data_IF_604768262744
#
_entry.id   IF_604768262744
#
_cell.length_a   1.000
_cell.length_b   1.000
_cell.length_c   1.000
_cell.angle_alpha   90.00
_cell.angle_beta   90.00
_cell.angle_gamma   90.00
#
_symmetry.space_group_name_H-M   'P 1'
#
loop_
_entity.id
_entity.type
_entity.pdbx_description
1 polymer ?
#
# COMPACT_ATOMS: atom_id res chain seq x y z
N UNK A 1 -7.43 8.87 0.13
CA UNK A 1 -7.62 9.96 0.47
C UNK A 1 -8.10 10.60 -0.35
N UNK A 2 -7.49 11.87 -1.12
CA UNK A 2 -8.29 13.28 -2.08
C UNK A 2 -7.23 12.14 -3.37
N UNK A 3 -6.29 11.88 -3.52
CA UNK A 3 -5.17 11.01 -4.42
C UNK A 3 -5.48 9.52 -4.86
N UNK A 4 -6.18 9.16 -6.13
CA UNK A 4 -6.81 7.82 -6.70
C UNK A 4 -6.10 7.11 -7.51
N UNK A 5 -4.39 7.70 -7.45
CA UNK A 5 -3.93 7.05 -8.44
C UNK A 5 -4.60 6.90 -9.82
N UNK A 6 -3.98 5.44 -10.67
CA UNK A 6 -4.59 5.20 -12.16
C UNK A 6 -6.16 5.31 -11.48
N UNK A 7 -6.84 5.19 -12.76
CA UNK A 7 -8.77 5.14 -12.49
C UNK A 7 -8.53 4.20 -13.86
N UNK A 8 -9.14 2.84 -13.56
CA UNK A 8 -9.56 1.80 -14.79
C UNK A 8 -10.74 1.81 -15.55
N UNK A 9 -10.76 1.20 -16.39
CA UNK A 9 -11.84 2.00 -17.10
C UNK A 9 -13.53 1.71 -16.88
N UNK A 10 -13.54 1.00 -15.56
CA UNK A 10 -14.81 0.79 -14.84
C UNK A 10 -15.22 2.01 -13.42
N UNK A 11 -13.94 2.82 -13.71
CA UNK A 11 -14.06 3.54 -12.52
C UNK A 11 -13.41 3.01 -11.05
N UNK A 12 -12.77 1.92 -11.58
CA UNK A 12 -11.54 1.01 -10.25
C UNK A 12 -10.44 2.30 -9.97
N UNK A 13 -10.13 2.58 -8.70
CA UNK A 13 -9.14 3.32 -8.56
C UNK A 13 -7.94 2.28 -7.42
N UNK A 14 -6.61 2.36 -8.34
CA UNK A 14 -5.71 2.19 -8.06
C UNK A 14 -5.79 2.14 -6.24
N UNK A 15 -5.97 3.29 -5.73
CA UNK A 15 -5.80 3.33 -4.10
C UNK A 15 -6.71 2.29 -3.27
N UNK A 16 -7.59 1.91 -4.11
CA UNK A 16 -8.58 1.16 -3.57
C UNK A 16 -7.86 -0.65 -3.36
N UNK A 17 -7.59 -0.53 -4.63
CA UNK A 17 -6.85 -1.61 -4.89
C UNK A 17 -5.48 -2.06 -4.13
N UNK A 18 -4.74 -1.49 -4.35
CA UNK A 18 -3.32 -1.65 -3.53
C UNK A 18 -3.96 -1.27 -1.49
N UNK A 19 -4.98 -0.76 -1.20
CA UNK A 19 -5.49 -0.86 0.08
C UNK A 19 -5.90 -2.30 0.35
N UNK A 20 -6.48 -2.80 -0.39
CA UNK A 20 -7.42 -4.05 -0.21
C UNK A 20 -5.95 -5.61 -0.27
N UNK A 21 -4.91 -5.25 -1.17
CA UNK A 21 -4.03 -5.93 -1.13
C UNK A 21 -2.93 -5.88 -0.29
N UNK A 22 -2.82 -4.80 0.35
CA UNK A 22 -2.07 -4.43 2.04
C UNK A 22 -2.96 -5.44 3.02
N UNK A 23 -4.09 -5.39 3.03
CA UNK A 23 -4.86 -5.87 4.03
C UNK A 23 -4.80 -7.23 3.68
N UNK A 24 -4.90 -7.74 2.52
CA UNK A 24 -4.52 -9.21 2.28
C UNK A 24 -3.26 -9.44 2.76
N UNK A 25 -2.32 -9.12 2.45
CA UNK A 25 -1.06 -9.42 2.97
C UNK A 25 -1.05 -9.46 4.57
N UNK A 26 -1.39 -8.51 5.51
CA UNK A 26 -1.29 -8.54 6.81
C UNK A 26 -2.29 -10.44 7.04
N UNK A 27 -3.32 -10.03 6.71
CA UNK A 27 -4.15 -11.53 7.23
C UNK A 27 -3.40 -12.38 6.91
N UNK A 28 -2.59 -12.73 5.80
CA UNK A 28 -2.03 -13.93 5.38
C UNK A 28 -1.02 -13.97 6.13
N UNK A 29 0.03 -12.99 6.70
CA UNK A 29 0.69 -12.85 7.49
C UNK A 29 0.45 -13.49 8.81
N UNK A 30 -0.84 -12.84 9.49
CA UNK A 30 -0.82 -13.24 10.39
C UNK A 30 -1.54 -15.08 10.94
N UNK A 31 -1.68 -15.63 9.64
CA UNK A 31 -1.68 -17.09 9.36
C UNK A 31 -0.49 -18.06 9.21
N UNK A 32 0.57 -17.23 9.11
CA UNK A 32 2.02 -17.95 9.56
C UNK A 32 2.08 -18.22 10.62
N UNK A 33 2.72 -19.12 10.54
CA UNK A 33 3.27 -20.05 11.80
C UNK A 33 4.31 -19.03 12.99
N UNK A 34 4.87 -18.37 11.73
CA UNK A 34 6.09 -17.39 12.59
C UNK A 34 5.97 -15.98 11.59
N UNK A 35 4.75 -14.74 11.73
CA UNK A 35 4.42 -13.69 11.54
C UNK A 35 5.65 -12.75 11.46
N UNK A 36 5.88 -11.71 10.02
CA UNK A 36 6.82 -10.82 10.36
C UNK A 36 6.39 -9.83 11.02
N UNK A 37 6.95 -8.59 11.52
CA UNK A 37 6.45 -7.34 11.63
C UNK A 37 6.16 -6.37 10.32
N UNK A 38 4.86 -6.50 9.97
CA UNK A 38 4.60 -5.77 8.93
C UNK A 38 3.86 -4.09 9.63
N UNK A 39 4.41 -3.52 9.20
CA UNK A 39 3.58 -1.90 9.38
C UNK A 39 2.71 -1.04 8.19
N UNK A 40 2.35 -0.74 7.88
CA UNK A 40 1.22 0.36 6.62
C UNK A 40 1.51 1.46 6.93
N UNK A 41 1.73 2.36 5.77
CA UNK A 41 2.10 3.40 5.51
C UNK A 41 0.85 4.05 6.15
N UNK A 42 -0.01 3.09 5.64
CA UNK A 42 -1.82 3.99 5.91
C UNK A 42 -2.76 2.21 6.08
N UNK A 43 -3.61 2.76 7.15
CA UNK A 43 -4.55 1.52 7.23
C UNK A 43 -5.81 1.62 6.83
N UNK A 44 -6.43 3.09 6.85
CA UNK A 44 -7.71 3.67 5.79
C UNK A 44 -7.35 4.63 4.31
N UNK A 45 -8.15 5.03 4.39
CA UNK A 45 -7.66 6.21 2.77
C UNK A 45 -7.63 7.31 3.32
N UNK A 46 -6.37 7.24 3.80
CA UNK A 46 -5.72 8.79 3.86
C UNK A 46 -4.58 8.39 2.86
N UNK A 47 -4.65 9.97 2.95
CA UNK A 47 -3.63 10.66 1.71
C UNK A 47 -2.09 11.32 3.07
N UNK A 48 -0.90 10.05 2.48
CA UNK A 48 -0.16 10.37 3.00
C UNK A 48 1.28 10.52 1.87
N UNK A 49 2.07 11.41 2.21
CA UNK A 49 2.52 12.17 1.54
C UNK A 49 4.28 11.34 1.04
N UNK A 50 4.71 11.35 0.14
CA UNK A 50 5.61 10.25 -0.30
C UNK A 50 6.82 10.59 0.61
N UNK A 51 7.37 11.89 1.29
CA UNK A 51 8.52 11.92 2.40
C UNK A 51 8.26 11.32 3.51
N UNK A 52 6.48 11.22 3.90
CA UNK A 52 6.39 10.53 5.31
C UNK A 52 6.17 8.93 5.13
N UNK A 53 6.21 8.67 3.76
CA UNK A 53 6.34 6.84 3.91
C UNK A 53 7.37 6.71 4.16
N UNK A 54 8.29 7.21 3.64
CA UNK A 54 9.88 6.98 3.84
C UNK A 54 10.29 7.23 5.47
N UNK A 55 10.38 8.95 5.92
CA UNK A 55 10.19 8.93 7.51
C UNK A 55 9.63 7.84 8.33
N UNK A 56 8.80 6.90 7.68
CA UNK A 56 7.75 6.04 8.72
C UNK A 56 9.02 5.06 8.73
N UNK A 57 9.45 4.35 7.44
CA UNK A 57 10.43 3.26 7.30
C UNK A 57 11.87 3.49 8.09
N UNK A 58 12.06 4.96 8.01
CA UNK A 58 13.72 4.93 9.04
C UNK A 58 13.02 5.17 10.18
N UNK A 59 12.38 5.54 10.75
CA UNK A 59 11.64 5.51 11.95
C UNK A 59 11.55 4.22 12.82
N UNK A 60 10.86 3.45 12.25
CA UNK A 60 10.72 1.60 12.43
C UNK A 60 12.31 1.14 11.93
N UNK A 61 13.22 1.84 11.91
CA UNK A 61 14.23 1.00 11.24
C UNK A 61 13.84 -0.26 10.22
N UNK A 62 12.96 -0.21 9.77
CA UNK A 62 12.84 -1.13 8.37
C UNK A 62 13.58 -2.11 7.55
N UNK A 63 13.78 -3.11 7.99
CA UNK A 63 15.13 -3.96 7.07
C UNK A 63 14.23 -4.07 5.17
N UNK A 64 13.01 -3.67 5.14
CA UNK A 64 12.19 -3.42 3.74
C UNK A 64 11.44 -2.82 3.65
N UNK A 65 11.32 -1.94 2.62
CA UNK A 65 10.08 -1.23 2.12
C UNK A 65 9.69 -1.85 0.70
N UNK A 66 8.65 -1.93 0.94
CA UNK A 66 7.73 -2.42 -0.21
C UNK A 66 6.69 -1.49 -0.86
N UNK A 67 6.68 -0.59 -1.56
CA UNK A 67 5.66 -0.17 -2.49
C UNK A 67 4.30 -0.44 -3.26
N UNK A 68 2.91 -0.41 -2.86
CA UNK A 68 2.22 -1.17 -3.83
C UNK A 68 1.93 -0.48 -4.72
N UNK A 69 1.70 -0.33 -5.96
CA UNK A 69 1.05 0.59 -6.92
C UNK A 69 0.51 -0.13 -8.07
N UNK A 70 -0.34 0.04 -8.76
CA UNK A 70 -1.13 -0.56 -10.19
C UNK A 70 -1.05 0.80 -11.12
N UNK A 71 -0.21 0.88 -11.50
CA UNK A 71 0.26 1.56 -12.99
C UNK A 71 -0.80 1.63 -14.02
N UNK A 72 -0.82 2.77 -14.50
CA UNK A 72 -1.79 2.73 -16.11
C UNK A 72 -0.66 2.81 -17.29
N UNK A 73 -1.04 1.81 -18.27
CA UNK A 73 -0.67 2.73 -19.62
C UNK A 73 -1.42 2.79 -20.91
N UNK A 74 -1.51 3.88 -21.49
CA UNK A 74 -2.39 4.44 -22.77
C UNK A 74 -2.58 3.10 -23.95
N UNK A 75 -1.22 2.71 -24.04
CA UNK A 75 -1.02 1.32 -24.81
C UNK A 75 -1.63 0.21 -24.54
N UNK A 76 -3.21 -0.59 -24.63
CA UNK A 76 -3.12 -1.62 -24.29
C UNK A 76 -2.62 -2.75 -24.68
#
# INVERSE_FOLDING_TARGET
GKDAGAIGINGIQEKDVVLSIANAILKLNNDLEKPLDIYLTRYKDTLISLSDRTKLAKALKADLFVSLHCNHSDNP
#
